data_IF_379334303404
#
_entry.id   IF_379334303404
#
_cell.length_a   1.000
_cell.length_b   1.000
_cell.length_c   1.000
_cell.angle_alpha   90.00
_cell.angle_beta   90.00
_cell.angle_gamma   90.00
#
_symmetry.space_group_name_H-M   'P 1'
#
loop_
_entity.id
_entity.type
_entity.pdbx_description
1 polymer ?
#
# COMPACT_ATOMS: atom_id res chain seq x y z
N UNK A 1 -16.59 -22.36 -2.63
CA UNK A 1 -17.26 -23.54 -1.95
C UNK A 1 -15.93 -24.51 -0.93
N UNK A 2 -14.54 -24.21 -1.86
CA UNK A 2 -13.47 -24.26 -0.94
C UNK A 2 -13.91 -23.95 0.54
N UNK A 3 -13.81 -22.52 1.06
CA UNK A 3 -13.32 -21.42 1.99
C UNK A 3 -14.38 -22.05 3.08
N UNK A 4 -15.38 -22.91 3.00
CA UNK A 4 -16.20 -23.33 3.99
C UNK A 4 -15.45 -24.67 4.77
N UNK A 5 -14.89 -25.51 4.15
CA UNK A 5 -14.21 -26.47 4.42
C UNK A 5 -12.87 -26.10 4.91
N UNK A 6 -12.31 -25.80 4.70
CA UNK A 6 -11.48 -24.49 5.23
C UNK A 6 -11.65 -24.87 7.01
N UNK A 7 -12.41 -23.23 6.63
CA UNK A 7 -13.04 -23.37 7.70
C UNK A 7 -13.77 -24.52 9.23
N UNK A 8 -14.48 -25.76 8.40
CA UNK A 8 -14.85 -26.45 8.99
C UNK A 8 -13.15 -27.54 9.93
N UNK A 9 -12.30 -27.81 8.75
CA UNK A 9 -11.41 -28.16 9.59
C UNK A 9 -10.68 -27.58 10.70
N UNK A 10 -10.10 -26.17 10.14
CA UNK A 10 -9.74 -25.09 11.07
C UNK A 10 -10.27 -25.18 12.91
N UNK A 11 -11.66 -25.60 13.04
CA UNK A 11 -12.67 -25.50 14.43
C UNK A 11 -12.23 -26.73 15.38
N UNK A 12 -11.74 -27.81 14.35
CA UNK A 12 -11.80 -28.71 15.37
C UNK A 12 -10.63 -29.68 16.05
N UNK A 13 -9.68 -28.92 16.38
CA UNK A 13 -9.02 -28.73 16.69
C UNK A 13 -7.51 -27.97 17.05
N UNK A 14 -7.44 -26.52 17.38
CA UNK A 14 -6.28 -25.60 17.36
C UNK A 14 -4.91 -26.11 17.65
N UNK A 15 -4.96 -27.00 18.81
CA UNK A 15 -3.78 -27.56 19.45
C UNK A 15 -2.80 -28.01 18.51
N UNK A 16 -4.17 -28.85 17.60
CA UNK A 16 -2.92 -29.90 16.91
C UNK A 16 -2.80 -29.60 15.70
N UNK A 17 -3.23 -27.95 14.89
CA UNK A 17 -3.09 -27.24 13.92
C UNK A 17 -1.54 -26.55 14.24
N UNK A 18 -1.58 -25.86 15.99
CA UNK A 18 -0.33 -24.90 16.29
C UNK A 18 0.59 -26.48 16.35
N UNK A 19 0.69 -27.31 16.73
CA UNK A 19 1.66 -28.46 16.56
C UNK A 19 2.35 -28.66 15.55
N UNK A 20 0.96 -28.95 14.06
CA UNK A 20 1.60 -29.34 12.65
C UNK A 20 2.07 -28.16 12.14
N UNK A 21 2.22 -26.96 12.33
CA UNK A 21 2.56 -26.07 12.04
C UNK A 21 4.30 -25.44 12.53
N UNK A 22 4.39 -25.89 14.19
CA UNK A 22 5.47 -25.92 14.50
C UNK A 22 6.52 -26.58 14.38
N UNK A 23 6.18 -28.27 13.92
CA UNK A 23 6.84 -29.23 13.38
C UNK A 23 7.22 -28.60 12.39
N UNK A 24 6.51 -28.38 11.09
CA UNK A 24 6.74 -27.55 9.32
C UNK A 24 7.50 -26.74 9.62
N UNK A 25 7.70 -25.80 11.01
CA UNK A 25 8.69 -24.88 10.80
C UNK A 25 9.97 -25.40 11.26
N UNK A 26 9.90 -26.25 11.92
CA UNK A 26 11.41 -27.33 12.16
C UNK A 26 11.69 -27.92 11.58
N UNK A 27 11.87 -28.44 10.47
CA UNK A 27 11.59 -29.43 9.14
C UNK A 27 12.15 -28.38 8.20
N UNK A 28 11.38 -27.15 8.31
CA UNK A 28 12.25 -26.31 6.89
C UNK A 28 13.31 -25.17 7.55
N UNK A 29 13.13 -25.57 8.89
CA UNK A 29 14.47 -24.93 9.35
C UNK A 29 15.80 -25.72 9.02
N UNK A 30 15.41 -26.40 9.15
CA UNK A 30 16.52 -27.94 9.08
C UNK A 30 17.01 -28.30 7.21
N UNK A 31 15.78 -28.04 6.43
CA UNK A 31 16.17 -28.25 4.95
C UNK A 31 16.63 -26.43 4.54
N UNK A 32 16.20 -25.60 5.13
CA UNK A 32 16.70 -24.60 4.55
C UNK A 32 17.98 -23.83 4.71
N UNK A 33 18.45 -23.99 6.25
CA UNK A 33 19.76 -24.14 6.81
C UNK A 33 20.76 -24.73 5.74
N UNK A 34 20.49 -26.02 5.71
CA UNK A 34 21.33 -27.00 4.62
C UNK A 34 21.51 -26.92 3.59
N UNK A 35 22.97 -27.34 2.83
CA UNK A 35 23.46 -27.19 1.47
C UNK A 35 22.39 -28.26 0.76
N UNK A 36 21.53 -28.26 0.94
CA UNK A 36 20.78 -28.90 0.02
C UNK A 36 20.55 -28.14 -1.59
N UNK A 37 20.23 -29.48 -2.71
CA UNK A 37 20.24 -29.05 -3.96
C UNK A 37 19.05 -27.90 -4.07
N UNK A 38 19.06 -27.09 -5.36
CA UNK A 38 18.03 -25.94 -5.34
C UNK A 38 16.84 -26.56 -5.53
N UNK A 39 16.43 -27.58 -6.11
CA UNK A 39 14.59 -28.31 -6.15
C UNK A 39 14.46 -28.69 -4.58
N UNK A 40 15.12 -28.79 -3.50
CA UNK A 40 14.21 -29.03 -2.22
C UNK A 40 14.07 -27.91 -1.72
N UNK A 41 15.20 -26.24 -2.12
CA UNK A 41 14.93 -25.26 -1.74
C UNK A 41 13.54 -24.61 -2.05
N UNK A 42 13.78 -24.73 -3.50
CA UNK A 42 12.09 -24.69 -4.25
C UNK A 42 11.17 -24.65 -3.83
N UNK A 43 11.18 -26.45 -3.04
CA UNK A 43 10.03 -26.66 -2.52
C UNK A 43 9.75 -26.18 -1.33
N UNK A 44 10.80 -25.93 -0.29
CA UNK A 44 10.87 -25.39 0.82
C UNK A 44 10.10 -24.00 0.87
N UNK A 45 10.66 -23.09 -0.07
CA UNK A 45 10.04 -21.60 -0.34
C UNK A 45 8.87 -21.99 -0.74
N UNK A 46 8.46 -22.67 -1.54
CA UNK A 46 7.14 -22.74 -2.06
C UNK A 46 6.47 -23.20 -1.17
N UNK A 47 6.09 -23.76 0.12
CA UNK A 47 6.00 -24.52 1.10
C UNK A 47 5.71 -23.53 2.31
N UNK A 48 7.02 -22.33 2.49
CA UNK A 48 6.49 -21.15 3.25
C UNK A 48 5.70 -20.03 2.76
N UNK A 49 5.97 -19.93 1.67
CA UNK A 49 4.99 -19.06 0.91
C UNK A 49 3.08 -19.44 0.91
N UNK A 50 2.62 -20.72 1.13
CA UNK A 50 1.61 -21.14 1.14
C UNK A 50 1.38 -20.93 2.89
N UNK A 51 2.02 -21.46 3.46
CA UNK A 51 1.69 -21.45 5.11
C UNK A 51 1.57 -19.88 5.63
N UNK A 52 2.72 -18.87 4.74
CA UNK A 52 2.48 -16.85 4.71
C UNK A 52 0.97 -16.81 4.42
N UNK A 53 0.31 -17.55 3.31
CA UNK A 53 -0.87 -16.83 2.51
C UNK A 53 -1.93 -17.98 3.61
N UNK A 54 -1.76 -19.17 4.34
CA UNK A 54 -3.13 -19.32 4.81
C UNK A 54 -2.96 -19.18 6.30
N UNK A 55 -1.69 -18.95 6.76
CA UNK A 55 -1.71 -19.20 8.38
C UNK A 55 -1.39 -17.67 9.07
N UNK A 56 -0.65 -16.77 7.93
CA UNK A 56 -0.01 -15.48 8.35
C UNK A 56 1.33 -15.21 8.76
N UNK A 57 2.43 -14.08 8.67
CA UNK A 57 3.25 -13.86 8.78
C UNK A 57 3.35 -14.18 10.25
N UNK A 58 2.93 -13.92 11.44
CA UNK A 58 3.25 -14.38 12.77
C UNK A 58 3.60 -16.03 13.02
N UNK A 59 2.91 -17.04 12.42
CA UNK A 59 3.63 -17.93 12.16
C UNK A 59 5.21 -18.15 11.75
N UNK A 60 5.82 -17.09 10.91
CA UNK A 60 7.12 -16.96 10.54
C UNK A 60 7.51 -16.23 11.54
N UNK A 61 7.34 -14.93 11.68
CA UNK A 61 8.15 -14.23 12.78
C UNK A 61 8.05 -14.61 14.31
N UNK A 62 6.58 -14.77 14.80
CA UNK A 62 6.10 -14.89 15.84
C UNK A 62 6.70 -16.61 16.49
N UNK A 63 6.21 -17.28 17.57
CA UNK A 63 6.17 -18.46 18.36
C UNK A 63 4.66 -18.20 18.34
N UNK A 64 3.98 -19.34 17.66
CA UNK A 64 2.44 -19.24 18.14
C UNK A 64 2.10 -19.57 19.17
N UNK A 65 2.71 -19.33 20.22
CA UNK A 65 2.15 -19.59 21.63
C UNK A 65 1.87 -18.91 22.35
N UNK A 66 0.67 -18.70 21.72
CA UNK A 66 -0.50 -17.46 23.15
C UNK A 66 -0.53 -18.09 24.61
N UNK A 67 -0.50 -19.72 24.70
CA UNK A 67 -0.97 -20.64 25.78
C UNK A 67 -0.11 -21.40 26.20
N UNK A 68 0.75 -21.36 26.05
CA UNK A 68 1.76 -22.77 27.10
C UNK A 68 2.93 -21.76 27.64
N UNK A 69 2.90 -21.97 28.84
CA UNK A 69 4.00 -21.69 29.90
C UNK A 69 5.01 -20.37 29.78
N UNK A 70 4.53 -20.08 31.70
CA UNK A 70 5.37 -18.98 31.69
C UNK A 70 7.40 -19.43 31.98
N UNK A 71 7.63 -20.49 31.29
CA UNK A 71 8.99 -20.85 31.59
C UNK A 71 9.47 -20.96 30.12
N UNK A 72 8.80 -20.17 29.03
CA UNK A 72 10.06 -20.88 27.82
C UNK A 72 11.10 -19.20 27.36
N UNK A 73 12.30 -19.59 27.68
CA UNK A 73 13.69 -18.79 27.58
C UNK A 73 13.50 -17.97 26.92
N UNK A 74 14.43 -16.69 26.80
CA UNK A 74 14.29 -15.93 25.69
C UNK A 74 15.04 -16.13 24.75
N UNK A 75 15.84 -17.59 24.62
CA UNK A 75 16.84 -17.58 23.59
C UNK A 75 15.88 -18.32 22.59
N UNK A 76 14.23 -18.69 22.67
CA UNK A 76 13.88 -19.58 21.81
C UNK A 76 13.42 -18.69 20.67
N UNK A 77 12.85 -17.26 21.52
CA UNK A 77 12.22 -16.37 20.50
C UNK A 77 13.19 -15.48 19.63
N UNK A 78 14.65 -15.43 19.95
CA UNK A 78 15.58 -14.99 19.12
C UNK A 78 15.79 -16.23 18.09
N UNK A 79 15.65 -17.40 17.97
CA UNK A 79 15.83 -18.56 17.34
C UNK A 79 14.75 -18.31 16.57
N UNK A 80 13.67 -17.99 16.42
CA UNK A 80 12.59 -17.97 15.21
C UNK A 80 12.53 -16.67 14.73
N UNK A 81 12.91 -15.47 14.95
CA UNK A 81 13.52 -13.80 14.19
C UNK A 81 14.47 -14.35 13.61
N UNK A 82 15.58 -15.29 13.78
CA UNK A 82 16.72 -15.37 12.83
C UNK A 82 16.44 -16.61 11.97
N UNK A 83 15.46 -17.21 12.02
CA UNK A 83 14.83 -17.98 10.69
C UNK A 83 13.61 -17.50 9.71
N UNK A 84 13.14 -16.42 10.45
CA UNK A 84 12.53 -15.45 9.11
C UNK A 84 13.33 -14.70 8.46
N UNK A 85 14.48 -13.85 9.23
CA UNK A 85 15.46 -13.77 9.02
C UNK A 85 16.28 -14.46 7.63
N UNK A 86 16.65 -15.67 7.68
CA UNK A 86 17.12 -16.47 6.78
C UNK A 86 15.92 -17.01 5.61
N UNK A 87 15.14 -17.07 5.74
CA UNK A 87 13.87 -17.39 4.94
C UNK A 87 13.62 -15.93 3.73
N UNK A 88 13.68 -15.08 4.76
CA UNK A 88 13.42 -13.26 3.52
C UNK A 88 15.07 -13.20 2.43
N UNK A 89 16.20 -13.48 3.47
CA UNK A 89 17.28 -13.44 2.42
C UNK A 89 17.56 -14.68 1.25
N UNK A 90 16.97 -15.97 1.91
CA UNK A 90 17.20 -16.57 0.43
C UNK A 90 16.07 -16.41 -0.65
N UNK A 91 15.27 -16.00 -0.09
CA UNK A 91 14.12 -15.29 -1.18
C UNK A 91 14.55 -14.43 -1.73
N UNK A 92 15.17 -13.09 -1.36
CA UNK A 92 15.88 -11.92 -2.03
C UNK A 92 17.49 -12.57 -2.90
N UNK A 93 18.31 -13.81 -2.52
CA UNK A 93 18.44 -14.41 -3.15
C UNK A 93 18.19 -15.18 -4.15
N UNK A 94 17.20 -15.74 -4.44
CA UNK A 94 16.56 -16.36 -5.40
C UNK A 94 15.71 -15.64 -6.71
N UNK A 95 14.85 -14.52 -5.68
CA UNK A 95 15.09 -13.15 -7.17
C UNK A 95 15.74 -12.45 -7.85
N UNK A 96 16.95 -12.38 -7.35
CA UNK A 96 18.31 -11.98 -7.94
C UNK A 96 18.46 -12.85 -8.97
N UNK A 97 18.68 -13.71 -8.92
CA UNK A 97 19.30 -15.46 -9.35
C UNK A 97 18.15 -15.34 -10.67
N UNK A 98 16.78 -15.60 -10.35
CA UNK A 98 15.80 -15.88 -11.47
C UNK A 98 15.54 -14.83 -12.34
N UNK A 99 15.76 -13.18 -12.09
CA UNK A 99 15.78 -12.37 -12.70
C UNK A 99 16.90 -12.46 -13.41
N UNK A 100 18.10 -12.33 -13.38
CA UNK A 100 19.63 -12.66 -13.78
C UNK A 100 18.95 -13.63 -14.65
N UNK A 101 18.66 -15.02 -14.80
CA UNK A 101 18.17 -15.77 -15.66
C UNK A 101 17.06 -15.31 -16.14
N UNK A 102 16.30 -14.64 -15.88
CA UNK A 102 15.27 -14.05 -17.23
C UNK A 102 16.32 -12.85 -18.06
N UNK A 103 17.23 -11.58 -17.71
CA UNK A 103 17.54 -11.09 -18.43
C UNK A 103 18.51 -12.00 -19.47
N UNK A 104 19.01 -12.75 -19.13
CA UNK A 104 19.66 -13.70 -19.78
C UNK A 104 18.56 -14.48 -21.09
N UNK A 105 17.76 -14.74 -20.35
CA UNK A 105 16.65 -14.91 -22.19
C UNK A 105 16.17 -14.27 -22.87
N UNK A 106 16.09 -13.08 -22.01
CA UNK A 106 15.41 -12.04 -23.24
C UNK A 106 16.67 -11.32 -24.05
N UNK A 107 17.83 -11.36 -23.84
CA UNK A 107 18.91 -10.83 -24.82
C UNK A 107 18.90 -12.55 -25.61
N UNK A 108 18.47 -13.67 -25.40
CA UNK A 108 18.98 -14.88 -26.35
C UNK A 108 17.61 -15.01 -27.32
N UNK A 109 16.77 -14.20 -26.79
CA UNK A 109 14.99 -14.46 -27.34
C UNK A 109 15.48 -13.66 -28.89
N UNK A 110 16.29 -12.65 -28.83
CA UNK A 110 16.31 -12.51 -30.75
C UNK A 110 16.71 -13.41 -31.63
N UNK A 111 16.93 -14.46 -30.62
CA UNK A 111 17.75 -15.52 -31.80
C UNK A 111 16.92 -16.92 -31.46
N UNK A 112 15.96 -16.98 -30.94
CA UNK A 112 15.03 -18.61 -31.27
C UNK A 112 13.40 -18.32 -30.62
N UNK A 113 12.59 -19.49 -30.62
CA UNK A 113 11.20 -19.27 -30.00
C UNK A 113 11.39 -19.50 -28.52
N UNK A 114 10.44 -18.94 -28.23
CA UNK A 114 9.95 -18.90 -26.54
C UNK A 114 9.93 -20.44 -25.84
N UNK A 115 11.25 -20.47 -24.86
CA UNK A 115 10.53 -21.78 -23.77
C UNK A 115 10.30 -21.14 -22.73
N UNK A 116 9.08 -21.01 -21.84
CA UNK A 116 8.83 -20.53 -20.94
C UNK A 116 9.18 -21.17 -19.60
N UNK A 117 10.17 -20.94 -19.03
CA UNK A 117 10.70 -21.53 -17.68
C UNK A 117 9.79 -21.42 -16.87
N UNK A 118 8.70 -22.87 -16.61
CA UNK A 118 7.68 -22.35 -15.76
C UNK A 118 8.30 -22.28 -14.39
N UNK A 119 10.01 -22.51 -14.31
CA UNK A 119 10.51 -22.87 -12.30
C UNK A 119 10.22 -21.43 -12.32
N UNK A 120 10.50 -20.71 -13.26
CA UNK A 120 11.20 -18.50 -12.63
C UNK A 120 9.75 -18.26 -12.88
N UNK A 121 8.52 -18.31 -13.42
CA UNK A 121 7.19 -18.12 -12.92
C UNK A 121 6.95 -18.46 -11.51
N UNK A 122 6.51 -19.86 -11.60
CA UNK A 122 6.27 -19.93 -9.80
C UNK A 122 7.52 -19.55 -8.55
N UNK A 123 8.54 -19.61 -8.96
CA UNK A 123 9.30 -19.68 -7.61
C UNK A 123 9.85 -17.72 -7.39
N UNK A 124 9.57 -17.14 -8.33
CA UNK A 124 9.84 -15.80 -8.44
C UNK A 124 8.47 -15.67 -7.68
N UNK A 125 7.64 -15.75 -8.49
CA UNK A 125 6.12 -15.61 -7.53
C UNK A 125 5.88 -16.23 -5.84
N UNK A 126 6.53 -17.18 -5.45
CA UNK A 126 6.37 -17.72 -4.76
C UNK A 126 7.38 -16.66 -3.62
N UNK A 127 8.70 -15.95 -3.65
CA UNK A 127 9.93 -15.14 -3.37
C UNK A 127 8.70 -13.95 -3.52
N UNK A 128 8.49 -13.51 -4.25
CA UNK A 128 7.97 -11.96 -4.00
C UNK A 128 6.53 -12.07 -3.10
N UNK A 129 5.91 -13.10 -2.93
CA UNK A 129 4.76 -13.57 -1.67
C UNK A 129 5.70 -13.19 -0.21
N UNK A 130 6.53 -14.19 -0.30
CA UNK A 130 7.37 -13.84 1.37
C UNK A 130 7.62 -12.58 1.44
N UNK A 131 7.98 -11.59 0.21
CA UNK A 131 8.44 -10.50 0.89
C UNK A 131 7.85 -9.38 0.74
N UNK A 132 6.18 -9.69 0.52
CA UNK A 132 5.26 -9.04 0.99
C UNK A 132 4.56 -8.78 1.93
N UNK A 133 4.47 -10.68 2.53
CA UNK A 133 3.96 -10.63 3.61
C UNK A 133 5.20 -10.70 4.75
N UNK A 134 6.53 -10.34 4.20
CA UNK A 134 7.08 -9.87 5.53
C UNK A 134 7.67 -8.28 5.66
N UNK A 135 7.03 -7.68 4.60
CA UNK A 135 6.82 -6.06 4.69
C UNK A 135 5.92 -5.76 5.20
N UNK A 136 4.82 -6.16 4.86
CA UNK A 136 3.22 -6.27 5.74
C UNK A 136 3.98 -5.96 7.26
N UNK A 137 3.91 -7.60 7.86
CA UNK A 137 4.17 -7.67 9.22
C UNK A 137 5.17 -6.92 9.74
N UNK A 138 6.35 -6.24 8.96
CA UNK A 138 6.93 -5.89 9.63
C UNK A 138 6.66 -4.30 9.79
N UNK A 139 6.35 -3.59 8.87
CA UNK A 139 5.47 -2.28 8.81
C UNK A 139 4.32 -2.31 10.12
N UNK A 140 3.62 -3.63 9.93
CA UNK A 140 1.95 -3.62 11.27
C UNK A 140 3.42 -3.25 12.85
N UNK A 141 4.79 -4.22 13.02
CA UNK A 141 5.06 -3.87 14.16
C UNK A 141 5.34 -2.58 14.54
N UNK A 142 5.93 -2.39 13.42
CA UNK A 142 6.88 -0.15 13.56
C UNK A 142 5.82 0.45 13.84
N UNK A 143 4.36 0.37 13.28
CA UNK A 143 3.39 1.03 13.43
C UNK A 143 2.83 0.94 15.28
N UNK A 144 2.94 -0.24 15.59
CA UNK A 144 2.42 -0.81 17.05
C UNK A 144 3.55 -0.04 17.58
N UNK A 145 4.85 0.11 17.59
CA UNK A 145 5.76 -0.12 17.92
C UNK A 145 5.38 1.80 18.41
N UNK A 146 5.84 2.70 17.55
CA UNK A 146 5.47 3.96 17.64
C UNK A 146 3.94 4.31 18.60
N UNK A 147 2.92 2.85 18.69
CA UNK A 147 2.06 3.72 19.26
C UNK A 147 2.35 3.53 20.76
N UNK A 148 3.20 2.37 20.86
CA UNK A 148 3.75 2.23 22.11
C UNK A 148 4.36 3.52 23.06
N UNK A 149 5.30 4.13 22.41
CA UNK A 149 5.95 5.63 22.73
C UNK A 149 5.01 6.59 23.14
N UNK A 150 4.01 6.36 22.73
CA UNK A 150 3.21 7.55 22.81
C UNK A 150 1.96 7.46 23.75
N UNK A 151 2.15 6.21 24.69
CA UNK A 151 1.19 6.09 25.78
C UNK A 151 0.18 5.05 25.34
N UNK A 152 -0.31 4.52 24.62
CA UNK A 152 -1.02 3.24 24.94
C UNK A 152 -0.76 2.30 25.21
N UNK A 153 -0.86 1.44 26.08
CA UNK A 153 -0.15 0.24 26.99
C UNK A 153 -1.08 -0.92 26.50
N UNK A 154 -0.30 -0.83 24.81
CA UNK A 154 -0.70 -2.63 24.39
C UNK A 154 0.84 -3.12 24.87
N UNK A 155 0.58 -4.12 25.49
CA UNK A 155 1.87 -5.12 25.99
C UNK A 155 2.22 -6.18 24.80
N UNK A 156 3.70 -5.68 24.19
CA UNK A 156 3.96 -6.30 23.20
C UNK A 156 4.75 -7.27 23.63
N UNK A 157 4.26 -8.25 24.39
CA UNK A 157 5.23 -8.96 25.53
C UNK A 157 5.60 -10.53 24.59
N UNK A 158 6.56 -10.30 23.85
CA UNK A 158 7.27 -11.71 23.34
C UNK A 158 8.42 -10.99 21.80
N UNK A 159 8.39 -9.94 21.29
CA UNK A 159 9.10 -9.55 20.59
C UNK A 159 10.56 -9.12 20.84
N UNK A 160 11.80 -10.18 20.71
CA UNK A 160 13.12 -10.16 20.86
C UNK A 160 13.35 -9.80 19.50
N UNK A 161 13.59 -8.69 18.91
CA UNK A 161 14.30 -8.45 17.77
C UNK A 161 15.88 -7.74 17.80
N UNK A 162 16.41 -8.74 17.04
CA UNK A 162 17.93 -8.29 16.84
C UNK A 162 17.91 -6.98 15.71
N UNK A 163 18.32 -5.75 16.38
CA UNK A 163 18.43 -4.80 15.62
C UNK A 163 19.48 -5.07 14.51
N UNK A 164 21.01 -5.45 14.59
CA UNK A 164 21.87 -5.80 13.90
C UNK A 164 21.38 -6.61 12.71
N UNK A 165 20.41 -8.11 13.38
CA UNK A 165 19.77 -8.63 12.08
C UNK A 165 18.43 -7.77 11.36
N UNK A 166 18.09 -7.03 11.73
CA UNK A 166 17.12 -6.28 11.31
C UNK A 166 17.56 -4.95 10.43
N UNK A 167 18.70 -4.67 10.97
CA UNK A 167 19.62 -3.56 9.41
C UNK A 167 20.07 -4.84 8.35
N UNK A 168 20.85 -5.80 8.90
CA UNK A 168 21.27 -6.52 7.84
C UNK A 168 20.42 -7.07 6.63
N UNK A 169 18.62 -7.39 7.34
CA UNK A 169 17.50 -7.64 6.76
C UNK A 169 17.67 -6.71 5.25
N UNK A 170 16.86 -5.27 6.39
CA UNK A 170 16.93 -4.15 5.32
C UNK A 170 17.84 -3.99 4.52
N UNK A 171 19.05 -4.31 4.84
CA UNK A 171 20.02 -4.06 3.55
C UNK A 171 20.09 -4.80 2.77
N UNK A 172 19.67 -6.60 2.62
CA UNK A 172 19.41 -7.31 1.91
C UNK A 172 17.96 -7.21 0.72
N UNK A 173 17.37 -6.69 1.66
CA UNK A 173 15.78 -5.89 0.89
C UNK A 173 16.07 -4.66 0.00
N UNK A 174 16.86 -3.68 0.37
CA UNK A 174 17.34 -2.68 -0.39
C UNK A 174 17.80 -3.17 -1.21
N UNK A 175 19.12 -3.69 -1.14
CA UNK A 175 19.65 -4.55 -2.66
C UNK A 175 19.15 -5.19 -3.39
N UNK A 176 17.87 -6.50 -3.00
CA UNK A 176 17.00 -7.15 -4.08
C UNK A 176 16.23 -6.10 -4.86
N UNK A 177 15.26 -5.19 -4.32
CA UNK A 177 14.75 -3.78 -4.96
C UNK A 177 15.49 -3.21 -5.75
N UNK A 178 16.79 -2.71 -5.26
CA UNK A 178 17.52 -1.89 -6.55
C UNK A 178 18.01 -2.85 -7.61
N UNK A 179 17.70 -3.87 -7.28
CA UNK A 179 18.11 -5.43 -8.62
C UNK A 179 16.71 -5.31 -9.47
N UNK A 180 15.46 -5.23 -8.52
CA UNK A 180 14.43 -5.30 -9.16
C UNK A 180 13.91 -3.74 -10.21
N UNK A 181 14.27 -2.83 -9.63
CA UNK A 181 14.53 -1.58 -10.46
C UNK A 181 15.40 -1.86 -11.52
N UNK A 182 16.41 -2.23 -11.57
CA UNK A 182 17.35 -2.42 -12.65
C UNK A 182 16.82 -3.35 -13.37
N UNK A 183 16.76 -4.01 -13.38
CA UNK A 183 15.53 -5.20 -14.38
C UNK A 183 14.72 -4.62 -15.31
N UNK A 184 13.52 -3.78 -14.40
CA UNK A 184 12.28 -3.23 -15.33
C UNK A 184 12.49 -1.82 -15.42
N UNK A 185 13.76 -1.24 -15.48
CA UNK A 185 14.71 -0.26 -16.32
C UNK A 185 15.39 -0.95 -17.78
N UNK A 186 15.67 -2.10 -17.43
CA UNK A 186 16.24 -2.83 -18.84
C UNK A 186 14.49 -3.32 -19.99
N UNK A 187 13.74 -3.45 -18.86
CA UNK A 187 12.67 -4.34 -19.53
C UNK A 187 12.06 -2.86 -20.20
N UNK A 188 12.08 -1.52 -19.61
CA UNK A 188 11.57 -0.23 -20.66
C UNK A 188 12.24 -0.42 -21.32
N UNK A 189 13.60 -0.33 -21.68
CA UNK A 189 14.17 -0.20 -22.98
C UNK A 189 14.17 -1.11 -23.92
N UNK A 190 13.88 -2.46 -23.91
CA UNK A 190 13.75 -3.48 -24.42
C UNK A 190 12.09 -3.95 -25.05
N UNK A 191 11.27 -3.61 -24.32
CA UNK A 191 9.88 -4.16 -24.19
C UNK A 191 8.75 -2.82 -24.01
N UNK A 192 7.77 -2.86 -25.42
CA UNK A 192 6.92 -1.96 -25.11
C UNK A 192 5.92 -2.11 -23.91
N UNK A 193 5.48 -1.17 -24.19
CA UNK A 193 4.07 -1.43 -22.64
C UNK A 193 3.42 -2.19 -23.04
N UNK A 194 2.79 -2.40 -24.10
CA UNK A 194 1.44 -3.22 -24.42
C UNK A 194 2.05 -5.15 -23.88
N UNK A 195 3.38 -5.31 -24.57
CA UNK A 195 3.56 -6.50 -23.56
C UNK A 195 4.36 -6.49 -22.39
N UNK A 196 4.41 -5.28 -21.77
CA UNK A 196 4.68 -5.78 -20.55
C UNK A 196 3.35 -5.53 -19.92
N UNK A 197 2.51 -4.99 -19.94
CA UNK A 197 1.07 -5.21 -19.19
C UNK A 197 0.50 -6.42 -19.23
N UNK A 198 0.67 -7.43 -20.18
CA UNK A 198 0.73 -8.72 -20.64
C UNK A 198 1.76 -10.09 -19.84
N UNK A 199 2.31 -9.62 -19.57
CA UNK A 199 3.49 -10.19 -18.75
C UNK A 199 3.47 -10.41 -17.66
N UNK A 200 2.97 -11.60 -16.92
CA UNK A 200 2.90 -11.84 -15.70
C UNK A 200 3.82 -12.07 -14.47
N UNK A 201 5.01 -12.02 -15.10
CA UNK A 201 6.14 -12.60 -14.17
C UNK A 201 6.46 -10.72 -14.26
N UNK A 202 6.75 -9.73 -14.91
CA UNK A 202 6.57 -7.98 -14.77
C UNK A 202 5.97 -7.53 -14.23
N UNK A 203 4.76 -7.78 -14.27
CA UNK A 203 3.42 -7.53 -13.56
C UNK A 203 3.61 -7.85 -11.61
N UNK A 204 4.09 -8.87 -11.53
CA UNK A 204 4.25 -9.35 -10.77
C UNK A 204 5.99 -8.47 -9.57
N UNK A 205 6.53 -8.04 -10.28
CA UNK A 205 7.88 -7.14 -10.24
C UNK A 205 7.07 -6.11 -9.46
N UNK A 206 6.05 -5.27 -10.57
CA UNK A 206 5.64 -4.28 -10.00
C UNK A 206 4.82 -4.04 -8.48
N UNK A 207 3.77 -5.24 -8.69
CA UNK A 207 3.84 -5.46 -7.58
C UNK A 207 4.38 -5.71 -6.19
N UNK A 208 5.37 -6.32 -6.29
CA UNK A 208 6.25 -6.19 -5.28
C UNK A 208 6.80 -5.06 -4.69
N UNK A 209 7.53 -4.50 -5.93
CA UNK A 209 7.81 -3.20 -5.53
C UNK A 209 6.73 -2.24 -5.11
N UNK A 210 5.66 -2.22 -5.52
CA UNK A 210 4.77 -1.55 -5.20
C UNK A 210 4.64 -1.61 -3.33
N UNK A 211 4.75 -2.54 -2.94
CA UNK A 211 5.07 -3.13 -1.68
C UNK A 211 5.60 -2.56 -0.73
N UNK A 212 6.84 -2.59 -1.49
CA UNK A 212 8.39 -2.10 -0.83
C UNK A 212 8.55 -0.34 -0.56
N UNK A 213 8.16 -0.01 -1.97
CA UNK A 213 8.13 1.53 -2.08
C UNK A 213 7.06 2.72 -1.12
N UNK A 214 5.71 1.82 -0.85
CA UNK A 214 4.48 2.18 0.36
C UNK A 214 5.42 2.22 1.86
N UNK A 215 6.57 1.44 1.80
CA UNK A 215 6.81 1.68 2.99
C UNK A 215 8.25 2.23 3.45
N UNK A 216 8.76 2.36 2.27
CA UNK A 216 10.52 2.24 2.19
C UNK A 216 10.89 3.72 1.33
N UNK A 217 11.95 4.13 1.35
CA UNK A 217 12.46 6.12 0.91
C UNK A 217 13.79 5.38 0.27
N UNK A 218 14.36 4.60 0.57
CA UNK A 218 16.02 3.82 0.66
C UNK A 218 16.35 4.10 -0.68
N UNK A 219 15.80 4.12 -1.83
CA UNK A 219 16.17 4.25 -2.91
C UNK A 219 15.18 5.52 -3.86
N UNK A 220 15.30 6.77 -3.32
CA UNK A 220 14.93 7.66 -3.73
C UNK A 220 15.11 8.36 -5.44
N UNK A 221 16.42 8.51 -5.21
CA UNK A 221 17.06 8.45 -6.77
C UNK A 221 16.82 7.60 -8.15
N UNK A 222 17.12 6.13 -7.34
CA UNK A 222 16.83 5.12 -8.46
C UNK A 222 14.69 4.97 -8.65
N UNK A 223 14.24 5.19 -8.10
CA UNK A 223 12.90 5.54 -8.27
C UNK A 223 12.50 6.41 -8.80
N UNK A 224 13.00 8.00 -8.61
CA UNK A 224 12.96 8.73 -9.45
C UNK A 224 12.97 8.63 -10.90
N UNK A 225 14.16 7.73 -11.20
CA UNK A 225 14.51 7.60 -12.86
C UNK A 225 13.59 7.13 -13.53
N UNK A 226 12.93 5.76 -12.69
CA UNK A 226 12.09 4.41 -12.73
C UNK A 226 10.65 5.53 -13.15
N UNK A 227 10.33 6.48 -12.44
CA UNK A 227 8.85 7.18 -12.02
C UNK A 227 8.23 6.86 -13.36
N UNK A 228 8.97 7.97 -14.50
CA UNK A 228 8.08 7.75 -15.85
C UNK A 228 7.64 6.65 -16.16
N UNK A 229 8.55 5.51 -15.95
CA UNK A 229 7.93 3.86 -16.50
C UNK A 229 6.71 3.58 -15.98
N UNK A 230 6.72 3.84 -14.86
CA UNK A 230 5.29 3.10 -13.71
C UNK A 230 4.22 4.37 -14.50
N UNK A 231 4.35 5.25 -14.42
CA UNK A 231 3.47 6.63 -14.74
C UNK A 231 2.77 5.80 -16.38
N UNK A 232 4.01 5.63 -17.16
CA UNK A 232 3.26 5.31 -18.28
C UNK A 232 2.76 4.28 -18.12
N UNK A 233 2.80 2.69 -17.36
CA UNK A 233 2.06 1.63 -17.38
C UNK A 233 0.67 2.21 -17.12
N UNK A 234 0.92 2.88 -15.64
CA UNK A 234 -0.53 2.85 -15.01
C UNK A 234 -1.65 3.56 -16.20
N UNK A 235 -0.61 4.94 -16.98
CA UNK A 235 -1.58 5.14 -18.21
C UNK A 235 -2.11 4.40 -18.75
N UNK A 236 -1.23 3.52 -19.11
CA UNK A 236 -1.56 2.23 -20.56
C UNK A 236 -2.97 1.60 -20.02
N UNK A 237 -2.69 0.93 -18.55
CA UNK A 237 -3.28 0.21 -17.75
C UNK A 237 -5.02 0.68 -17.80
N UNK A 238 -5.38 2.29 -17.84
CA UNK A 238 -6.58 2.78 -17.61
C UNK A 238 -7.40 2.54 -19.11
N UNK A 239 -6.29 2.37 -20.75
CA UNK A 239 -6.85 2.04 -21.37
C UNK A 239 -7.20 1.30 -21.85
N UNK A 240 -6.66 0.10 -21.24
CA UNK A 240 -7.18 -1.42 -21.93
C UNK A 240 -7.91 -2.08 -20.76
N UNK A 241 -8.68 -2.98 -21.45
CA UNK A 241 -9.59 -3.60 -20.11
C UNK A 241 -8.72 -4.95 -19.87
N UNK A 242 -8.03 -4.76 -18.57
CA UNK A 242 -7.09 -5.47 -17.81
C UNK A 242 -7.94 -5.85 -16.55
N UNK A 243 -7.62 -7.23 -16.03
CA UNK A 243 -8.00 -7.81 -14.99
C UNK A 243 -6.87 -7.13 -13.68
N UNK A 244 -5.81 -7.06 -13.79
CA UNK A 244 -4.90 -6.17 -12.58
C UNK A 244 -5.30 -4.44 -12.90
N UNK A 245 -6.01 -4.16 -11.81
CA UNK A 245 -6.10 -2.76 -11.44
C UNK A 245 -4.23 -2.11 -11.44
N UNK A 246 -3.70 -2.08 -12.19
CA UNK A 246 -2.47 -1.53 -11.56
C UNK A 246 -2.28 -0.05 -11.01
N UNK A 247 -3.04 0.92 -11.39
CA UNK A 247 -3.13 1.97 -10.61
C UNK A 247 -3.39 1.61 -9.10
N UNK A 248 -4.59 0.83 -8.82
CA UNK A 248 -4.50 0.61 -7.26
C UNK A 248 -3.65 -0.03 -6.71
N UNK A 249 -2.25 -0.82 -7.01
CA UNK A 249 -1.58 -1.71 -6.74
C UNK A 249 -0.53 -0.21 -6.62
N UNK A 250 -0.42 0.72 -7.37
CA UNK A 250 0.83 1.37 -7.08
C UNK A 250 0.09 2.50 -6.13
N UNK A 251 -0.97 2.58 -5.95
CA UNK A 251 -1.23 4.02 -4.91
C UNK A 251 -0.55 3.84 -3.98
N UNK A 252 -0.50 2.78 -2.97
CA UNK A 252 0.10 3.58 -1.87
C UNK A 252 1.54 3.74 -1.78
N UNK A 253 2.10 3.02 -2.85
CA UNK A 253 3.80 3.80 -3.62
C UNK A 253 3.79 5.00 -3.60
N UNK A 254 2.90 5.32 -4.13
CA UNK A 254 2.66 7.03 -4.94
C UNK A 254 2.32 7.74 -3.50
N UNK A 255 1.34 7.20 -3.03
CA UNK A 255 1.48 7.83 -1.95
C UNK A 255 2.59 8.44 -0.98
N UNK A 256 3.36 7.56 -0.63
CA UNK A 256 4.15 7.39 0.24
C UNK A 256 5.46 8.50 -0.56
N UNK A 257 5.78 8.16 -2.22
CA UNK A 257 6.33 8.99 -3.12
C UNK A 257 6.29 10.44 -3.15
N UNK A 258 4.95 10.45 -3.18
CA UNK A 258 4.62 11.96 -2.83
C UNK A 258 4.72 13.25 -1.67
N UNK A 259 5.01 12.13 -0.75
CA UNK A 259 5.56 13.01 0.44
C UNK A 259 7.09 13.68 -0.02
N UNK A 260 7.81 12.84 -0.85
CA UNK A 260 9.44 13.53 -0.61
C UNK A 260 9.50 13.99 -1.72
N UNK A 261 10.49 15.10 -1.90
CA UNK A 261 10.59 16.74 -2.58
C UNK A 261 11.23 15.85 -3.88
N UNK A 262 12.22 14.91 -4.24
CA UNK A 262 12.49 14.72 -5.57
C UNK A 262 11.61 13.71 -6.21
N UNK A 263 10.71 12.69 -5.75
CA UNK A 263 10.04 11.87 -6.41
C UNK A 263 8.85 12.55 -6.43
N UNK A 264 8.15 13.53 -5.80
CA UNK A 264 6.86 14.51 -6.15
C UNK A 264 6.85 14.99 -7.62
N UNK A 265 8.45 15.62 -7.20
CA UNK A 265 8.78 17.35 -8.78
C UNK A 265 8.42 15.47 -9.88
N UNK A 266 9.33 14.59 -9.68
CA UNK A 266 9.05 13.73 -10.81
C UNK A 266 7.83 13.12 -11.56
N UNK A 267 6.91 13.15 -10.12
CA UNK A 267 5.54 12.25 -10.56
C UNK A 267 4.76 13.32 -11.54
N UNK A 268 5.02 14.84 -10.92
CA UNK A 268 4.00 15.70 -11.07
C UNK A 268 4.81 15.89 -12.88
N UNK A 269 5.53 16.09 -13.34
CA UNK A 269 6.37 16.26 -14.50
C UNK A 269 5.57 15.48 -15.76
N UNK A 270 5.75 14.05 -15.05
CA UNK A 270 5.38 13.35 -15.83
C UNK A 270 4.14 12.90 -16.28
N UNK A 271 3.04 13.67 -15.93
CA UNK A 271 1.75 13.07 -15.43
C UNK A 271 0.85 12.29 -14.49
N UNK A 272 1.98 12.03 -13.55
CA UNK A 272 1.30 11.37 -12.15
C UNK A 272 0.08 12.07 -11.32
N UNK A 273 -0.42 13.42 -12.00
CA UNK A 273 -1.83 13.62 -11.16
C UNK A 273 -2.56 13.56 -12.53
N UNK A 274 -2.76 13.34 -13.46
CA UNK A 274 -3.85 13.47 -14.06
C UNK A 274 -4.01 11.71 -14.35
N UNK A 275 -3.44 10.99 -13.78
CA UNK A 275 -3.60 9.29 -13.96
C UNK A 275 -4.37 9.54 -12.97
N UNK A 276 -4.03 9.57 -11.73
CA UNK A 276 -4.92 9.87 -10.28
C UNK A 276 -6.37 10.43 -10.66
N UNK A 277 -6.57 11.53 -11.33
CA UNK A 277 -7.74 12.29 -11.88
C UNK A 277 -8.71 11.13 -12.64
N UNK A 278 -7.95 10.95 -13.82
CA UNK A 278 -8.45 10.09 -14.57
C UNK A 278 -9.19 8.34 -13.97
N UNK A 279 -8.12 7.88 -13.26
CA UNK A 279 -8.83 7.09 -12.64
C UNK A 279 -9.88 7.34 -11.56
N UNK A 280 -9.85 8.31 -10.64
CA UNK A 280 -11.19 8.97 -10.17
C UNK A 280 -12.11 8.84 -10.78
N UNK A 281 -12.03 9.90 -12.02
CA UNK A 281 -13.54 10.15 -12.93
C UNK A 281 -13.86 9.14 -13.63
N UNK A 282 -12.94 7.71 -14.16
CA UNK A 282 -13.33 6.53 -14.20
C UNK A 282 -14.55 5.71 -13.83
N UNK A 283 -13.48 5.44 -12.06
CA UNK A 283 -14.45 4.76 -11.06
C UNK A 283 -15.61 5.69 -10.98
N UNK A 284 -15.63 6.68 -10.40
CA UNK A 284 -17.01 7.73 -10.51
C UNK A 284 -18.12 7.57 -11.04
N UNK A 285 -17.75 7.66 -12.53
CA UNK A 285 -18.48 7.46 -14.05
C UNK A 285 -19.03 6.21 -13.91
N UNK A 286 -18.32 4.97 -13.61
CA UNK A 286 -18.73 3.97 -13.59
C UNK A 286 -20.14 3.21 -12.07
N UNK A 287 -19.74 4.22 -11.42
CA UNK A 287 -20.50 3.73 -10.14
C UNK A 287 -22.10 3.35 -10.42
N UNK A 288 -22.68 2.57 -9.77
CA UNK A 288 -24.07 1.96 -10.42
C UNK A 288 -24.96 2.54 -9.21
N UNK A 289 -24.44 2.36 -8.09
CA UNK A 289 -25.30 2.80 -6.68
C UNK A 289 -24.72 4.43 -6.41
N UNK A 290 -25.75 5.68 -6.66
CA UNK A 290 -25.30 6.67 -5.68
C UNK A 290 -25.96 7.11 -4.32
N UNK A 291 -26.52 6.00 -3.73
CA UNK A 291 -27.30 6.00 -2.63
C UNK A 291 -26.31 5.85 -1.07
N UNK A 292 -25.38 5.61 -1.32
CA UNK A 292 -24.23 4.83 -0.28
C UNK A 292 -22.93 5.05 -1.19
N UNK A 293 -21.56 4.91 -0.21
CA UNK A 293 -20.30 4.85 -0.30
C UNK A 293 -19.80 3.47 0.97
N UNK A 294 -19.70 2.28 0.12
CA UNK A 294 -19.38 0.90 0.19
C UNK A 294 -17.87 1.00 0.48
N UNK A 295 -17.30 -0.08 1.92
CA UNK A 295 -15.95 0.18 2.19
C UNK A 295 -15.22 -0.17 1.09
N UNK A 296 -15.74 -1.12 0.36
CA UNK A 296 -15.11 -1.50 -1.14
C UNK A 296 -14.66 -0.38 -2.11
N UNK A 297 -15.77 0.40 -2.00
CA UNK A 297 -15.26 2.08 -3.05
C UNK A 297 -14.53 2.77 -1.97
N UNK A 298 -14.15 2.72 -0.89
CA UNK A 298 -13.93 3.58 -0.36
C UNK A 298 -11.67 3.77 -0.54
N UNK A 299 -12.03 1.99 -0.57
CA UNK A 299 -10.38 1.91 -0.80
C UNK A 299 -10.23 2.00 -2.16
N UNK A 300 -11.18 2.15 -3.17
CA UNK A 300 -11.09 2.85 -4.43
C UNK A 300 -10.38 4.05 -4.30
N UNK A 301 -11.37 4.99 -3.70
CA UNK A 301 -11.14 6.56 -3.76
C UNK A 301 -10.49 7.34 -2.71
N UNK A 302 -9.93 6.41 -1.54
CA UNK A 302 -9.08 7.38 -0.74
C UNK A 302 -8.09 7.37 -0.91
N UNK A 303 -7.72 6.50 -1.45
CA UNK A 303 -5.73 6.74 -1.65
C UNK A 303 -5.45 7.64 -2.72
N UNK A 304 -5.86 7.64 -4.31
CA UNK A 304 -5.99 8.24 -5.20
C UNK A 304 -6.44 10.08 -4.49
N UNK A 305 -7.18 10.26 -3.78
CA UNK A 305 -7.32 11.53 -2.88
C UNK A 305 -6.20 11.80 -2.21
N UNK A 306 -5.92 10.58 -1.55
CA UNK A 306 -4.82 11.19 -0.88
C UNK A 306 -3.32 11.41 -1.30
N UNK A 307 -3.29 10.83 -2.54
CA UNK A 307 -2.05 11.45 -3.36
C UNK A 307 -1.98 12.78 -3.46
N UNK A 308 -3.44 13.34 -4.44
CA UNK A 308 -4.28 14.17 -4.60
C UNK A 308 -3.61 15.69 -3.94
N UNK A 309 -4.23 15.01 -2.90
CA UNK A 309 -3.56 15.90 -1.11
C UNK A 309 -2.36 16.27 -1.02
N UNK A 310 -1.83 15.36 -1.14
CA UNK A 310 -0.06 15.69 -1.15
C UNK A 310 0.61 16.55 -1.42
N UNK A 311 0.01 16.33 -2.83
CA UNK A 311 0.78 17.35 -4.26
C UNK A 311 -0.29 18.97 -4.13
N UNK A 312 -1.40 18.76 -3.61
CA UNK A 312 -1.74 20.48 -2.98
C UNK A 312 -1.52 21.04 -1.69
N UNK A 313 -0.97 20.15 -0.75
CA UNK A 313 0.01 20.38 -0.08
C UNK A 313 0.98 21.00 0.00
N UNK A 314 1.60 20.70 -0.95
CA UNK A 314 3.34 20.85 -1.26
C UNK A 314 3.09 21.70 -2.27
N UNK A 315 2.47 21.40 -3.40
CA UNK A 315 2.84 22.45 -4.39
C UNK A 315 1.54 23.06 -4.92
N UNK A 316 0.53 23.38 -4.69
CA UNK A 316 -0.89 24.43 -4.67
C UNK A 316 -0.73 25.06 -5.86
N UNK A 317 -0.27 26.22 -6.06
CA UNK A 317 -0.04 26.88 -7.17
C UNK A 317 -0.06 26.61 -8.81
N UNK A 318 1.43 25.62 -8.46
CA UNK A 318 1.31 24.80 -9.76
C UNK A 318 0.72 23.77 -10.41
N UNK A 319 0.17 23.01 -9.00
CA UNK A 319 -1.00 22.19 -9.58
C UNK A 319 -2.09 22.85 -9.90
N UNK A 320 -3.26 23.40 -9.34
CA UNK A 320 -4.12 23.90 -9.38
C UNK A 320 -4.18 25.00 -10.91
N UNK A 321 -3.48 25.67 -11.61
CA UNK A 321 -3.29 26.55 -12.47
C UNK A 321 -2.34 25.42 -13.54
N UNK A 322 -1.97 24.52 -13.33
CA UNK A 322 -1.63 23.59 -14.31
C UNK A 322 -2.69 22.69 -15.01
N UNK A 323 -3.83 22.36 -13.93
CA UNK A 323 -4.72 21.18 -14.42
C UNK A 323 -6.25 21.51 -13.86
N UNK A 324 -6.35 22.96 -13.81
CA UNK A 324 -7.92 23.57 -13.56
C UNK A 324 -9.12 23.35 -13.90
N UNK A 325 -8.88 22.66 -15.13
CA UNK A 325 -10.67 21.90 -15.55
C UNK A 325 -10.69 20.52 -15.16
N UNK A 326 -9.73 19.75 -15.12
CA UNK A 326 -9.28 18.45 -14.39
C UNK A 326 -9.28 18.45 -12.70
N UNK A 327 -9.29 19.27 -11.95
CA UNK A 327 -8.91 19.63 -10.86
C UNK A 327 -10.58 19.87 -10.72
N UNK A 328 -11.37 20.32 -11.15
CA UNK A 328 -12.73 20.68 -11.21
C UNK A 328 -13.59 19.49 -11.32
N UNK A 329 -12.98 18.62 -12.03
CA UNK A 329 -13.84 17.52 -11.76
C UNK A 329 -13.72 16.42 -10.55
N UNK A 330 -12.57 16.58 -9.79
CA UNK A 330 -12.46 16.50 -8.83
C UNK A 330 -13.81 16.99 -7.40
N UNK A 331 -13.10 18.12 -7.88
CA UNK A 331 -14.41 19.04 -6.57
C UNK A 331 -15.75 18.33 -7.09
N UNK A 332 -16.41 18.30 -8.56
CA UNK A 332 -18.07 17.69 -8.79
C UNK A 332 -17.97 16.14 -7.74
N UNK A 333 -16.67 15.58 -7.64
CA UNK A 333 -16.98 13.99 -7.38
C UNK A 333 -17.05 14.08 -5.85
N UNK A 334 -16.46 15.33 -5.13
CA UNK A 334 -16.29 15.21 -3.74
C UNK A 334 -17.35 16.37 -3.49
N UNK A 335 -18.07 16.80 -4.17
CA UNK A 335 -19.32 17.34 -3.69
C UNK A 335 -20.80 16.46 -4.00
N UNK A 336 -20.61 15.36 -4.79
CA UNK A 336 -21.27 14.22 -4.36
C UNK A 336 -20.70 13.33 -3.35
N UNK A 337 -19.68 13.16 -2.97
CA UNK A 337 -19.42 12.77 -2.13
C UNK A 337 -19.92 13.03 -0.64
N UNK A 338 -19.92 14.50 -0.65
CA UNK A 338 -20.39 15.19 0.55
C UNK A 338 -22.19 15.12 0.78
N UNK A 339 -23.02 15.17 -0.27
CA UNK A 339 -24.12 15.17 -0.42
C UNK A 339 -24.52 13.48 0.13
N UNK A 340 -23.69 12.41 -0.27
CA UNK A 340 -23.85 11.05 0.23
C UNK A 340 -23.84 10.74 1.79
N UNK A 341 -22.50 11.38 2.40
CA UNK A 341 -22.07 11.67 3.77
C UNK A 341 -22.58 12.20 4.74
N UNK A 342 -23.03 13.39 4.36
CA UNK A 342 -23.33 14.70 5.29
C UNK A 342 -24.53 13.88 5.86
N UNK A 343 -25.75 13.57 5.24
CA UNK A 343 -27.10 13.26 5.79
C UNK A 343 -26.84 12.46 7.18
N UNK A 344 -25.42 11.44 7.11
CA UNK A 344 -24.93 10.28 7.83
C UNK A 344 -24.11 11.23 8.88
N UNK A 345 -23.86 12.23 9.07
CA UNK A 345 -22.82 12.81 9.91
C UNK A 345 -23.68 12.84 11.02
N UNK A 346 -25.16 13.37 11.41
CA UNK A 346 -25.66 13.30 12.39
C UNK A 346 -26.32 11.98 13.07
N UNK A 347 -26.02 10.59 11.86
CA UNK A 347 -26.54 9.18 13.00
C UNK A 347 -25.17 8.87 13.32
N UNK A 348 -23.90 9.18 12.97
CA UNK A 348 -22.34 8.42 13.66
C UNK A 348 -22.77 8.72 15.18
N UNK A 349 -23.15 7.26 15.31
CA UNK A 349 -23.21 6.55 16.73
C UNK A 349 -22.03 6.27 17.00
N UNK A 350 -21.99 6.13 17.93
CA UNK A 350 -19.85 6.02 18.38
C UNK A 350 -19.73 4.32 18.23
N UNK A 351 -20.27 3.58 17.27
CA UNK A 351 -19.82 2.30 16.89
C UNK A 351 -18.95 2.29 15.47
N UNK A 352 -17.46 1.64 15.93
CA UNK A 352 -16.61 1.39 14.74
C UNK A 352 -16.83 1.37 13.35
N UNK A 353 -17.91 1.38 12.77
CA UNK A 353 -18.52 0.03 11.32
C UNK A 353 -18.47 1.51 10.28
N UNK A 354 -18.56 2.99 10.30
CA UNK A 354 -18.17 3.77 9.59
C UNK A 354 -17.14 4.61 9.63
N UNK A 355 -16.01 4.41 9.99
CA UNK A 355 -14.52 5.24 10.26
C UNK A 355 -14.31 5.68 8.82
N UNK A 356 -14.32 4.93 8.04
CA UNK A 356 -13.42 4.66 6.91
C UNK A 356 -14.43 6.14 5.67
N UNK A 357 -15.59 6.07 5.81
CA UNK A 357 -16.70 7.28 5.67
C UNK A 357 -16.15 8.59 5.93
N UNK A 358 -15.74 8.24 7.28
CA UNK A 358 -15.48 9.89 7.62
C UNK A 358 -14.15 10.09 7.63
N UNK A 359 -12.76 8.95 6.94
CA UNK A 359 -11.70 9.07 6.56
C UNK A 359 -11.68 9.65 4.97
N UNK A 360 -12.43 9.25 4.33
CA UNK A 360 -12.66 9.75 2.92
C UNK A 360 -13.90 10.81 2.95
N UNK A 361 -14.42 11.69 3.30
CA UNK A 361 -15.21 12.80 3.71
C UNK A 361 -14.24 13.75 4.37
N UNK A 362 -13.67 13.63 5.21
CA UNK A 362 -12.68 14.47 5.75
C UNK A 362 -11.19 14.85 4.48
N UNK A 363 -10.57 13.94 4.21
CA UNK A 363 -9.86 13.75 3.15
C UNK A 363 -10.00 14.92 1.64
N UNK A 364 -11.94 14.45 1.44
CA UNK A 364 -12.14 14.80 0.05
C UNK A 364 -12.75 16.46 0.40
N UNK A 365 -12.76 16.80 1.85
CA UNK A 365 -13.40 18.12 2.05
C UNK A 365 -12.29 18.84 2.29
N UNK A 366 -11.37 18.82 2.53
CA UNK A 366 -9.49 19.34 3.06
C UNK A 366 -9.33 19.38 1.62
N UNK A 367 -8.90 18.44 0.46
CA UNK A 367 -8.90 18.60 -1.06
C UNK A 367 -9.26 19.83 -1.49
N UNK A 368 -10.84 19.42 -1.51
CA UNK A 368 -11.74 20.66 -1.94
C UNK A 368 -11.58 22.29 -1.55
N UNK A 369 -11.67 22.26 0.02
CA UNK A 369 -11.12 23.59 0.69
C UNK A 369 -9.72 24.28 0.39
N UNK A 370 -8.68 23.15 0.18
CA UNK A 370 -7.07 24.17 -0.57
C UNK A 370 -7.40 24.15 -1.90
N UNK A 371 -8.26 23.28 -2.73
CA UNK A 371 -8.54 24.08 -4.15
C UNK A 371 -9.09 25.47 -3.69
N UNK A 372 -10.69 25.27 -3.62
CA UNK A 372 -11.47 26.17 -3.21
C UNK A 372 -10.43 27.57 -2.94
N UNK A 373 -9.51 27.81 -1.70
CA UNK A 373 -8.82 28.57 -1.57
C UNK A 373 -7.60 29.14 -2.37
N UNK A 374 -7.37 28.58 -3.37
CA UNK A 374 -6.47 29.36 -4.26
C UNK A 374 -7.32 29.27 -5.52
N UNK A 375 -8.48 29.09 -6.17
CA UNK A 375 -8.62 29.53 -7.27
C UNK A 375 -9.37 30.43 -7.08
N UNK A 376 -9.54 31.24 -8.32
CA UNK A 376 -10.46 32.88 -8.78
C UNK A 376 -11.47 32.45 -9.05
N UNK A 377 -11.66 31.45 -9.71
CA UNK A 377 -13.20 31.04 -10.33
C UNK A 377 -13.84 29.83 -9.50
N UNK A 378 -15.60 30.72 -9.93
CA UNK A 378 -16.45 30.07 -9.40
C UNK A 378 -17.82 29.16 -9.77
N UNK A 379 -18.10 28.45 -9.50
CA UNK A 379 -19.42 27.85 -9.50
C UNK A 379 -19.93 28.33 -7.93
N UNK A 380 -20.50 29.19 -7.89
CA UNK A 380 -20.64 29.96 -6.11
C UNK A 380 -21.65 29.08 -5.32
N UNK A 381 -22.63 28.11 -6.25
CA UNK A 381 -23.76 27.06 -5.47
C UNK A 381 -22.63 25.91 -5.09
N UNK A 382 -21.78 25.63 -6.19
CA UNK A 382 -21.00 23.88 -5.55
C UNK A 382 -20.18 24.34 -4.79
N UNK A 383 -18.84 25.70 -4.51
CA UNK A 383 -18.32 25.92 -3.25
C UNK A 383 -18.83 26.52 -1.91
N UNK A 384 -20.18 27.17 -1.77
CA UNK A 384 -20.67 27.25 -0.81
C UNK A 384 -21.33 25.79 -0.54
N UNK A 385 -22.02 24.65 -0.92
CA UNK A 385 -22.51 23.03 -0.46
C UNK A 385 -21.37 23.03 0.18
N UNK A 386 -19.99 23.04 -0.28
CA UNK A 386 -18.98 22.05 0.32
C UNK A 386 -17.99 23.04 1.11
N UNK A 387 -18.48 24.34 1.71
CA UNK A 387 -18.33 25.13 2.58
C UNK A 387 -19.14 24.67 3.75
N UNK A 388 -20.76 24.69 3.43
CA UNK A 388 -21.60 24.44 4.39
C UNK A 388 -21.53 22.87 5.36
N UNK A 389 -21.34 22.09 4.28
CA UNK A 389 -20.78 20.33 4.49
C UNK A 389 -19.57 20.94 5.51
N UNK A 390 -18.44 21.17 4.83
CA UNK A 390 -17.12 21.65 6.15
C UNK A 390 -17.35 22.23 7.33
N UNK A 391 -18.37 23.11 7.74
CA UNK A 391 -18.60 23.54 8.60
C UNK A 391 -19.70 22.39 9.53
N UNK A 392 -20.14 21.85 8.91
CA UNK A 392 -20.87 21.16 9.76
C UNK A 392 -19.84 19.84 10.45
N UNK A 393 -18.68 19.46 9.29
CA UNK A 393 -17.90 18.63 9.47
C UNK A 393 -17.11 18.67 10.56
N UNK A 394 -16.15 20.07 10.23
CA UNK A 394 -15.22 20.38 11.57
C UNK A 394 -15.24 21.34 12.51
N UNK A 395 -16.84 21.31 12.91
CA UNK A 395 -17.51 22.20 14.00
C UNK A 395 -18.20 20.92 15.13
N UNK A 396 -17.75 19.96 14.53
CA UNK A 396 -19.05 18.64 15.55
C UNK A 396 -17.87 17.96 16.11
N UNK A 397 -18.29 18.45 17.16
CA UNK A 397 -17.51 17.81 18.61
C UNK A 397 -17.13 16.58 18.80
N UNK A 398 -18.21 15.85 18.78
CA UNK A 398 -18.53 14.10 18.70
C UNK A 398 -17.48 13.45 17.46
N UNK A 399 -17.09 14.31 16.27
CA UNK A 399 -16.04 13.88 15.15
C UNK A 399 -14.55 14.47 15.84
N UNK A 400 -14.59 15.47 16.29
CA UNK A 400 -13.07 15.70 16.79
C UNK A 400 -12.95 14.81 18.02
N UNK A 401 -13.69 14.43 19.39
CA UNK A 401 -13.66 13.25 19.82
C UNK A 401 -13.04 12.38 19.70
N UNK A 402 -13.41 11.55 18.43
CA UNK A 402 -13.48 10.55 17.84
C UNK A 402 -11.93 10.50 17.11
N UNK A 403 -11.49 11.52 16.61
CA UNK A 403 -10.12 11.25 16.10
C UNK A 403 -9.41 11.80 16.86
N UNK A 404 -8.65 12.41 18.04
CA UNK A 404 -7.88 12.55 19.10
C UNK A 404 -7.84 11.17 20.00
N UNK A 405 -8.74 10.35 19.09
CA UNK A 405 -7.62 8.98 19.74
C UNK A 405 -7.19 8.85 18.68
N UNK A 406 -6.56 8.97 17.69
CA UNK A 406 -5.87 8.60 16.33
C UNK A 406 -4.95 10.50 15.79
N UNK A 407 -3.67 10.27 16.46
CA UNK A 407 -2.85 11.38 16.32
C UNK A 407 -2.70 11.71 14.78
N UNK A 408 -2.85 10.84 13.75
CA UNK A 408 -2.54 11.23 11.95
C UNK A 408 -3.76 11.82 11.92
N UNK A 409 -5.12 11.52 12.48
CA UNK A 409 -6.09 11.96 11.96
C UNK A 409 -6.14 13.73 12.21
N UNK A 410 -5.75 13.70 13.85
CA UNK A 410 -5.55 15.29 14.42
C UNK A 410 -5.00 16.42 13.37
N UNK A 411 -4.00 16.16 12.83
CA UNK A 411 -3.71 16.96 11.96
C UNK A 411 -3.89 17.54 10.76
N UNK A 412 -4.93 16.19 10.26
CA UNK A 412 -5.64 16.84 9.06
C UNK A 412 -7.03 17.44 9.20
N UNK A 413 -7.18 17.16 11.14
CA UNK A 413 -8.63 18.13 10.68
C UNK A 413 -8.31 18.98 11.13
N UNK A 414 -7.36 19.73 11.90
CA UNK A 414 -6.58 21.13 12.28
C UNK A 414 -6.37 21.49 11.18
N UNK A 415 -5.85 21.33 10.20
CA UNK A 415 -5.54 21.75 9.18
C UNK A 415 -6.75 21.81 8.50
N UNK A 416 -7.60 21.42 7.72
CA UNK A 416 -9.05 21.30 7.39
C UNK A 416 -9.60 22.86 7.97
N UNK A 417 -9.97 22.52 8.93
CA UNK A 417 -10.49 23.75 10.13
C UNK A 417 -9.68 25.33 9.84
N UNK A 418 -8.64 25.72 9.98
CA UNK A 418 -7.48 26.31 9.76
C UNK A 418 -7.93 26.55 8.28
N UNK A 419 -8.13 26.04 7.57
CA UNK A 419 -8.21 26.67 5.94
C UNK A 419 -9.80 26.89 5.59
N UNK A 420 -10.59 26.46 6.65
CA UNK A 420 -11.83 26.57 6.92
C UNK A 420 -12.41 27.97 6.87
N UNK A 421 -11.64 27.84 8.49
CA UNK A 421 -11.64 29.71 9.11
C UNK A 421 -10.88 30.49 7.73
N UNK A 422 -10.15 30.26 7.54
CA UNK A 422 -9.12 31.46 6.08
C UNK A 422 -10.36 31.75 5.64
N UNK A 423 -10.81 30.83 4.80
CA UNK A 423 -11.73 31.16 3.66
C UNK A 423 -13.05 31.85 4.22
N UNK A 424 -13.72 31.62 4.97
CA UNK A 424 -14.68 32.34 6.39
C UNK A 424 -13.89 34.12 6.51
N UNK A 425 -12.88 34.22 7.16
CA UNK A 425 -12.44 35.45 7.21
C UNK A 425 -12.29 36.01 6.02
N UNK A 426 -11.97 35.47 4.53
CA UNK A 426 -11.70 36.63 3.48
C UNK A 426 -12.66 36.64 2.68
N UNK A 427 -13.97 35.97 2.90
CA UNK A 427 -15.22 35.86 2.85
C UNK A 427 -15.64 37.18 3.29
N UNK A 428 -15.75 37.68 4.59
CA UNK A 428 -16.51 38.61 5.63
C UNK A 428 -15.53 40.22 5.48
N UNK A 429 -14.75 39.84 4.57
CA UNK A 429 -13.48 40.91 4.24
C UNK A 429 -14.07 41.86 2.57
N UNK A 430 -14.71 40.97 1.97
CA UNK A 430 -15.37 41.09 0.67
C UNK A 430 -16.60 41.18 0.82
N UNK A 431 -17.53 41.71 1.57
CA UNK A 431 -19.14 42.18 1.84
C UNK A 431 -18.69 43.63 2.75
#
# INVERSE_FOLDING_TARGET
>A
MTDQYVQIVFLTDKTKLDEWTQNIKFGLKEILSSRLGNEQRDKALSLVMLLLHHIGAPWLFASTIENLSFNQTSANKVDDFKFAALVVQLACVEIRLLLDDLADQYEKQELQEFQSNKRNEFLLSACYTILEKSIEYLSQIENLLESQFQGSSIELTGLNLDPELLLRLKGTMIETFRFIIEHLMDIKETTSVEKVIKDESILASIRVLSVWLAEESSLEKEISKMMPFLIEICQYSLTCDIEVNLIKIMTPAFLNLTSLDQPRETFLKHGGPQIMIDYLVKFWSNKKDFNGIYDLEINEILGPIQVLLNIVVSDKETFIIGNEDEVWKIIKIGLQISKILEPKLKLYDHNSKREDQIILLENTLLFCLLVISSSKFFEMDAIKNIIDTAKIFYNNQNITLQQNMRKHDVELLLLGKQVLDNILSESDNLM
#
